data_IF_948141406670
#
_entry.id   IF_948141406670
#
_cell.length_a   1.000
_cell.length_b   1.000
_cell.length_c   1.000
_cell.angle_alpha   90.00
_cell.angle_beta   90.00
_cell.angle_gamma   90.00
#
_symmetry.space_group_name_H-M   'P 1'
#
loop_
_entity.id
_entity.type
_entity.pdbx_description
1 polymer ?
#
# COMPACT_ATOMS: atom_id res chain seq x y z
N UNK A 1 2.15 17.50 -15.61
CA UNK A 1 3.81 17.36 -13.82
C UNK A 1 2.45 17.07 -13.07
N UNK A 2 2.58 15.75 -12.79
CA UNK A 2 1.57 14.97 -11.53
C UNK A 2 2.62 16.04 -10.14
N UNK A 3 1.82 16.29 -9.40
CA UNK A 3 2.28 16.99 -7.91
C UNK A 3 2.65 15.73 -7.59
N UNK A 4 3.50 15.44 -6.96
CA UNK A 4 4.86 13.83 -6.73
C UNK A 4 3.88 13.86 -5.20
N UNK A 5 3.51 14.52 -4.34
CA UNK A 5 3.77 14.97 -2.88
C UNK A 5 2.20 16.02 -2.44
N UNK A 6 1.66 15.51 -1.49
CA UNK A 6 0.60 15.97 -1.17
C UNK A 6 1.04 16.55 -0.14
N UNK A 7 0.59 18.04 0.38
CA UNK A 7 0.61 18.62 1.81
C UNK A 7 -0.18 17.79 2.98
N UNK A 8 -0.33 17.65 4.34
CA UNK A 8 -2.02 17.33 5.16
C UNK A 8 -2.55 17.55 5.04
N UNK A 9 -2.68 18.93 4.80
CA UNK A 9 -3.83 19.80 4.29
C UNK A 9 -4.32 19.16 2.69
N UNK A 10 -3.82 18.90 2.07
CA UNK A 10 -4.21 18.01 0.43
C UNK A 10 -4.56 16.72 0.53
N UNK A 11 -3.69 16.13 1.77
CA UNK A 11 -3.94 14.41 1.89
C UNK A 11 -5.54 14.14 2.69
N UNK A 12 -5.57 15.11 3.75
CA UNK A 12 -7.48 15.22 3.90
C UNK A 12 -8.13 15.75 3.61
N UNK A 13 -7.39 16.46 2.67
CA UNK A 13 -9.12 16.62 1.10
C UNK A 13 -8.84 15.75 0.23
N UNK A 14 -8.20 14.92 -0.03
CA UNK A 14 -8.05 13.71 -0.83
C UNK A 14 -9.31 12.97 -0.33
N UNK A 15 -8.65 12.44 0.78
CA UNK A 15 -9.18 11.19 1.47
C UNK A 15 -10.06 12.05 2.44
N UNK A 16 -11.41 11.78 1.85
CA UNK A 16 -12.60 12.42 2.45
C UNK A 16 -13.24 12.10 4.23
N UNK A 17 -12.51 10.83 4.75
CA UNK A 17 -12.94 10.16 5.83
C UNK A 17 -11.61 10.27 6.72
N UNK A 18 -10.91 10.88 6.15
CA UNK A 18 -9.51 11.06 7.05
C UNK A 18 -9.64 12.76 7.40
N UNK A 19 -9.55 12.59 8.94
CA UNK A 19 -9.37 14.21 9.33
C UNK A 19 -7.81 14.36 10.44
N UNK A 20 -7.26 15.09 10.99
CA UNK A 20 -6.01 15.08 11.37
C UNK A 20 -6.30 14.63 12.86
N UNK A 21 -7.05 14.09 13.43
CA UNK A 21 -6.87 12.85 14.40
C UNK A 21 -6.44 11.56 14.25
N UNK A 22 -7.56 10.98 12.97
CA UNK A 22 -6.92 10.09 12.33
C UNK A 22 -5.53 9.89 11.46
N UNK A 23 -5.23 10.85 10.80
CA UNK A 23 -3.50 10.90 10.51
C UNK A 23 -2.63 11.09 11.73
N UNK A 24 -2.95 11.63 13.19
CA UNK A 24 -1.82 11.76 13.76
C UNK A 24 -1.92 10.01 14.02
N UNK A 25 -2.94 9.39 14.71
CA UNK A 25 -3.30 8.27 15.03
C UNK A 25 -2.64 7.36 14.04
N UNK A 26 -2.82 7.22 12.34
CA UNK A 26 -1.74 6.38 11.31
C UNK A 26 -0.43 6.55 11.48
N UNK A 27 0.06 8.04 12.06
CA UNK A 27 1.42 8.50 12.08
C UNK A 27 1.71 7.43 13.44
N UNK A 28 1.27 7.74 14.56
CA UNK A 28 1.60 7.40 16.15
C UNK A 28 1.94 5.76 15.95
N UNK A 29 0.61 5.05 15.40
CA UNK A 29 0.48 3.36 14.69
C UNK A 29 1.60 3.07 13.47
N UNK A 30 2.26 4.31 13.28
CA UNK A 30 3.53 3.45 12.20
C UNK A 30 2.93 2.92 11.06
N UNK A 31 1.84 3.42 10.08
CA UNK A 31 1.48 2.70 9.05
C UNK A 31 1.39 3.42 8.16
N UNK A 32 1.49 5.07 8.39
CA UNK A 32 2.27 5.77 7.86
C UNK A 32 3.53 6.55 7.98
N UNK A 33 4.15 6.58 6.75
CA UNK A 33 5.40 7.25 7.05
C UNK A 33 5.62 8.61 6.05
N UNK A 34 5.41 9.62 6.16
CA UNK A 34 5.65 10.59 5.48
C UNK A 34 7.29 11.49 5.25
N UNK A 35 6.75 11.87 4.04
CA UNK A 35 8.80 12.16 3.57
C UNK A 35 8.70 13.35 3.96
N UNK A 36 9.87 14.13 4.24
CA UNK A 36 9.94 15.67 4.28
C UNK A 36 10.21 16.47 3.44
N UNK A 37 10.08 17.51 2.86
CA UNK A 37 10.44 18.46 2.16
C UNK A 37 10.23 19.64 2.31
N UNK A 38 11.93 20.33 2.58
CA UNK A 38 11.79 21.14 3.74
C UNK A 38 11.20 21.50 4.58
N UNK A 39 11.54 20.80 6.06
CA UNK A 39 10.86 20.84 7.20
C UNK A 39 9.40 20.32 7.16
N UNK A 40 8.40 19.84 5.95
CA UNK A 40 7.46 19.61 6.11
C UNK A 40 7.00 18.14 6.47
N UNK A 41 6.19 17.56 6.66
CA UNK A 41 5.61 16.19 6.44
C UNK A 41 5.10 16.05 5.30
N UNK A 42 5.79 15.55 4.13
CA UNK A 42 4.73 15.37 2.67
C UNK A 42 4.67 13.63 2.34
N UNK A 43 3.54 13.53 1.43
CA UNK A 43 2.50 12.20 1.64
C UNK A 43 2.69 11.77 0.21
N UNK A 44 2.89 11.07 -0.49
CA UNK A 44 2.84 10.59 -1.93
C UNK A 44 1.82 9.53 -2.21
N UNK A 45 1.35 9.98 -3.56
CA UNK A 45 -0.09 9.36 -3.95
C UNK A 45 -0.16 8.19 -3.06
N UNK A 46 0.95 6.93 -3.22
CA UNK A 46 0.66 5.70 -2.50
C UNK A 46 0.33 5.70 -1.07
N UNK A 47 0.56 6.92 -0.78
CA UNK A 47 1.19 7.59 0.68
C UNK A 47 -1.36 7.44 1.18
N UNK A 48 -1.73 8.28 -0.06
CA UNK A 48 -2.92 8.81 -0.39
C UNK A 48 -3.93 7.05 -0.16
N UNK A 49 -3.56 6.81 -1.09
CA UNK A 49 -4.59 5.14 -1.28
C UNK A 49 -4.36 4.27 -0.24
N UNK A 50 -2.81 4.65 0.53
CA UNK A 50 -2.90 3.69 2.28
C UNK A 50 -3.77 4.34 3.37
N UNK A 51 -4.06 5.75 2.90
CA UNK A 51 -4.91 6.15 4.16
C UNK A 51 -6.03 5.97 3.83
N UNK A 52 -6.49 5.60 2.65
CA UNK A 52 -8.12 5.26 2.13
C UNK A 52 -8.34 3.98 2.81
N UNK A 53 -7.64 3.05 2.54
CA UNK A 53 -7.25 1.73 2.84
C UNK A 53 -7.58 1.87 5.03
N UNK A 54 -6.81 2.27 5.39
CA UNK A 54 -7.03 2.41 6.69
C UNK A 54 -8.23 3.18 7.17
N UNK A 55 -8.82 3.93 6.73
CA UNK A 55 -10.10 4.55 6.48
C UNK A 55 -11.24 3.34 6.46
N UNK A 56 -11.20 2.62 5.70
CA UNK A 56 -12.18 1.33 5.54
C UNK A 56 -12.32 0.72 6.87
N UNK A 57 -10.25 0.07 7.27
CA UNK A 57 -10.49 -1.17 8.48
C UNK A 57 -11.03 -0.03 9.71
N UNK A 58 -10.49 1.09 9.63
CA UNK A 58 -11.13 1.56 11.05
C UNK A 58 -12.22 1.83 11.13
N UNK A 59 -13.25 2.19 10.06
CA UNK A 59 -14.65 2.09 10.24
C UNK A 59 -15.21 0.87 10.19
N UNK A 60 -15.02 -0.82 9.64
CA UNK A 60 -15.66 -1.88 9.48
C UNK A 60 -14.89 -2.67 10.67
N UNK A 61 -13.74 -2.79 11.55
CA UNK A 61 -13.33 -3.37 12.48
C UNK A 61 -12.49 -3.33 13.65
N UNK A 62 -13.15 -1.84 13.36
CA UNK A 62 -12.97 -1.25 15.00
C UNK A 62 -11.69 -1.43 15.58
N UNK A 63 -10.24 -1.75 15.29
CA UNK A 63 -8.87 -1.94 15.02
C UNK A 63 -8.16 -1.35 16.27
N UNK A 64 -7.64 -1.07 17.40
CA UNK A 64 -6.63 -0.36 18.11
C UNK A 64 -5.64 -0.23 17.12
N UNK A 65 -4.20 0.26 17.42
CA UNK A 65 -3.36 0.69 17.09
C UNK A 65 -2.18 -0.18 16.72
N UNK A 66 -1.99 -1.67 17.27
CA UNK A 66 -1.86 -2.31 17.51
C UNK A 66 -2.32 -3.40 16.27
N UNK A 67 -3.41 -3.75 16.88
CA UNK A 67 -3.80 -4.04 15.50
C UNK A 67 -4.21 -4.06 13.76
N UNK A 68 -4.21 -2.65 13.73
CA UNK A 68 -4.05 -1.83 12.73
C UNK A 68 -2.51 -2.22 12.27
N UNK A 69 -1.52 -2.09 12.68
CA UNK A 69 0.02 -1.71 12.66
C UNK A 69 -0.02 -3.01 11.71
N UNK A 70 -0.30 -4.61 12.56
CA UNK A 70 0.07 -5.80 12.15
C UNK A 70 -1.08 -6.43 10.84
N UNK A 71 -2.28 -6.00 10.41
CA UNK A 71 -2.81 -6.07 9.90
C UNK A 71 -2.50 -5.55 8.31
N UNK A 72 -2.22 -4.20 8.42
CA UNK A 72 -1.06 -3.38 7.23
C UNK A 72 0.17 -4.34 7.12
N UNK A 73 0.40 -5.00 7.99
CA UNK A 73 2.24 -5.52 7.96
C UNK A 73 1.31 -6.64 6.91
N UNK A 74 0.39 -7.48 7.21
CA UNK A 74 -0.30 -8.99 6.80
C UNK A 74 -0.57 -8.01 4.89
N UNK A 75 -1.91 -7.21 4.99
CA UNK A 75 -1.48 -6.25 3.54
C UNK A 75 -0.30 -6.13 2.61
N UNK A 76 0.31 -5.42 3.26
CA UNK A 76 1.93 -5.45 3.06
C UNK A 76 2.92 -6.74 2.28
N UNK A 77 2.57 -7.51 3.22
CA UNK A 77 3.10 -9.00 2.82
C UNK A 77 2.41 -9.40 1.44
N UNK A 78 0.87 -9.09 1.76
CA UNK A 78 0.42 -10.02 0.41
C UNK A 78 0.44 -9.30 -1.02
N UNK A 79 0.44 -7.94 -0.74
CA UNK A 79 0.72 -7.35 -2.04
C UNK A 79 2.45 -7.46 -2.41
N UNK A 80 3.29 -7.76 -1.50
CA UNK A 80 4.69 -8.00 -1.67
C UNK A 80 4.34 -9.40 -2.83
N UNK A 81 4.09 -9.99 -2.02
CA UNK A 81 3.82 -11.72 -2.69
C UNK A 81 3.31 -11.79 -4.24
N UNK A 82 1.90 -10.75 -4.29
CA UNK A 82 1.29 -10.93 -5.40
C UNK A 82 1.73 -9.88 -6.87
N UNK A 83 2.98 -9.27 -6.36
CA UNK A 83 4.11 -8.39 -7.19
C UNK A 83 5.07 -9.17 -7.83
N UNK A 84 5.84 -10.49 -6.68
CA UNK A 84 6.47 -11.24 -6.92
C UNK A 84 6.37 -12.11 -8.37
N UNK A 85 4.94 -12.49 -7.64
CA UNK A 85 4.31 -13.64 -8.64
C UNK A 85 3.64 -12.83 -10.17
N UNK A 86 3.48 -11.77 -10.11
CA UNK A 86 3.31 -11.01 -11.30
C UNK A 86 4.34 -10.61 -11.83
N UNK A 87 5.74 -10.30 -11.06
CA UNK A 87 7.14 -10.29 -12.03
C UNK A 87 7.44 -11.67 -12.48
N UNK A 88 7.32 -13.11 -11.48
CA UNK A 88 7.95 -13.82 -12.22
C UNK A 88 7.03 -13.94 -13.46
N UNK A 89 5.67 -14.38 -13.64
CA UNK A 89 4.89 -14.59 -14.82
C UNK A 89 5.37 -13.59 -15.60
N UNK A 90 5.50 -11.98 -15.77
CA UNK A 90 6.10 -11.21 -16.75
C UNK A 90 7.66 -12.11 -17.08
N UNK A 91 8.32 -12.52 -16.10
CA UNK A 91 9.88 -13.10 -16.50
C UNK A 91 9.44 -14.42 -16.99
N UNK A 92 8.84 -15.74 -17.53
CA UNK A 92 7.95 -16.44 -18.03
C UNK A 92 7.54 -15.57 -19.44
N UNK A 93 7.03 -14.90 -19.30
CA UNK A 93 5.94 -14.65 -20.68
C UNK A 93 7.79 -14.13 -21.50
N UNK A 94 8.36 -13.31 -21.21
CA UNK A 94 9.77 -13.30 -22.15
C UNK A 94 10.54 -14.39 -22.58
N UNK A 95 10.25 -15.48 -21.95
CA UNK A 95 11.06 -16.81 -22.15
C UNK A 95 10.31 -17.61 -23.68
N UNK A 96 10.81 -18.53 -24.53
CA UNK A 96 10.70 -19.26 -25.49
C UNK A 96 9.66 -20.14 -25.37
N UNK A 97 8.43 -20.18 -26.08
CA UNK A 97 7.51 -20.96 -25.88
C UNK A 97 7.95 -22.94 -25.18
N UNK A 98 8.36 -23.28 -25.93
CA UNK A 98 9.10 -24.87 -24.90
C UNK A 98 9.35 -24.37 -23.81
N UNK A 99 9.65 -23.48 -23.51
CA UNK A 99 10.25 -23.00 -22.08
C UNK A 99 8.56 -23.05 -21.29
N UNK A 100 7.99 -22.26 -21.42
CA UNK A 100 6.87 -21.61 -20.72
C UNK A 100 5.67 -22.68 -21.04
N UNK A 101 5.59 -23.99 -21.71
CA UNK A 101 4.84 -24.80 -21.82
C UNK A 101 5.79 -26.42 -20.99
N UNK A 102 6.61 -26.51 -20.70
CA UNK A 102 7.70 -27.25 -19.35
C UNK A 102 6.97 -26.56 -18.49
N UNK A 103 7.28 -25.12 -17.81
CA UNK A 103 6.73 -24.72 -16.75
C UNK A 103 5.16 -25.22 -16.41
N UNK A 104 4.36 -24.61 -17.13
CA UNK A 104 2.65 -24.81 -17.14
C UNK A 104 2.71 -26.31 -16.72
N UNK A 105 3.48 -27.19 -17.30
CA UNK A 105 2.61 -28.22 -17.32
C UNK A 105 3.49 -29.19 -15.97
N UNK A 106 4.60 -28.21 -15.29
CA UNK A 106 4.79 -28.37 -13.97
C UNK A 106 3.77 -27.85 -12.75
N UNK A 107 3.36 -26.97 -13.09
CA UNK A 107 2.34 -25.84 -12.35
C UNK A 107 1.32 -26.95 -11.91
N UNK A 108 1.34 -27.72 -10.70
CA UNK A 108 -0.15 -28.64 -10.09
C UNK A 108 -1.30 -27.44 -10.03
N UNK A 109 -2.50 -28.67 -10.63
CA UNK A 109 -3.44 -27.76 -10.07
C UNK A 109 -4.03 -28.77 -8.55
#
# INVERSE_FOLDING_TARGET
MTRVFYSEEEAIAAVGRLDRARLTRFLRAQVIYPAEASGRAVYRQVDIARMELLCDLCDDFELNDDALGMVMQLIDQLHGTRGDLAALLRALGEEPDDVRRRVQGRLGR
#
